data_IF_093786223440
#
_entry.id   IF_093786223440
#
_cell.length_a   1.000
_cell.length_b   1.000
_cell.length_c   1.000
_cell.angle_alpha   90.00
_cell.angle_beta   90.00
_cell.angle_gamma   90.00
#
_symmetry.space_group_name_H-M   'P 1'
#
loop_
_entity.id
_entity.type
_entity.pdbx_description
1 polymer ?
#
# COMPACT_ATOMS: atom_id res chain seq x y z
N UNK A 1 17.78 8.48 -1.41
CA UNK A 1 16.11 8.05 -2.68
C UNK A 1 16.84 6.66 -3.36
N UNK A 2 17.92 6.25 -4.00
CA UNK A 2 18.05 5.24 -4.62
C UNK A 2 18.10 3.42 -3.79
N UNK A 3 18.39 3.44 -2.21
CA UNK A 3 18.39 2.88 -1.48
C UNK A 3 16.64 2.29 -1.03
N UNK A 4 16.29 3.45 -0.71
CA UNK A 4 14.89 3.29 -0.63
C UNK A 4 13.84 2.95 -1.30
N UNK A 5 14.41 3.06 -2.55
CA UNK A 5 13.77 2.51 -3.79
C UNK A 5 13.98 1.20 -4.03
N UNK A 6 15.25 0.94 -3.96
CA UNK A 6 15.41 -0.63 -3.92
C UNK A 6 14.55 -1.29 -2.75
N UNK A 7 14.29 -0.78 -1.51
CA UNK A 7 14.16 -1.67 -0.67
C UNK A 7 12.82 -1.55 -0.87
N UNK A 8 11.65 -0.82 -1.37
CA UNK A 8 10.71 -0.77 -2.01
C UNK A 8 10.15 -1.93 -2.80
N UNK A 9 10.76 -1.81 -3.98
CA UNK A 9 10.74 -2.77 -5.08
C UNK A 9 11.06 -4.12 -4.45
N UNK A 10 11.90 -4.30 -3.49
CA UNK A 10 12.28 -5.87 -2.81
C UNK A 10 11.11 -5.83 -1.78
N UNK A 11 10.18 -5.05 -1.03
CA UNK A 11 9.47 -5.20 -0.49
C UNK A 11 7.89 -5.67 -1.01
N UNK A 12 7.71 -5.43 -2.13
CA UNK A 12 7.07 -5.96 -3.23
C UNK A 12 7.31 -7.05 -3.88
N UNK A 13 8.13 -7.68 -4.19
CA UNK A 13 8.55 -9.02 -3.98
C UNK A 13 8.35 -9.69 -3.18
N UNK A 14 8.35 -9.57 -1.56
CA UNK A 14 8.51 -10.03 -0.34
C UNK A 14 6.88 -10.20 0.01
N UNK A 15 6.12 -8.88 -0.34
CA UNK A 15 4.80 -9.17 0.24
C UNK A 15 4.00 -10.39 -0.85
N UNK A 16 4.22 -10.84 -1.77
CA UNK A 16 3.78 -11.59 -2.87
C UNK A 16 4.29 -12.75 -2.47
N UNK A 17 5.25 -13.32 -1.60
CA UNK A 17 5.60 -14.59 -0.97
C UNK A 17 5.57 -15.19 0.44
N UNK A 18 4.67 -13.69 0.70
CA UNK A 18 4.02 -14.14 2.35
C UNK A 18 3.25 -15.29 1.92
N UNK A 19 2.92 -16.51 3.29
CA UNK A 19 2.88 -17.79 3.33
C UNK A 19 1.33 -17.65 3.71
N UNK A 20 0.87 -16.34 3.98
CA UNK A 20 -0.35 -16.45 4.70
C UNK A 20 -0.75 -14.89 4.10
N UNK A 21 -2.42 -15.05 3.60
CA UNK A 21 -2.90 -14.21 3.67
C UNK A 21 -3.18 -13.06 4.22
N UNK A 22 -2.43 -11.99 4.18
CA UNK A 22 -2.65 -10.68 4.90
C UNK A 22 -4.63 -10.12 4.87
N UNK A 23 -5.04 -9.82 6.26
CA UNK A 23 -6.67 -9.59 5.99
C UNK A 23 -7.29 -8.59 5.08
N UNK A 24 -7.70 -8.36 4.75
CA UNK A 24 -8.75 -7.30 4.02
C UNK A 24 -8.14 -5.59 4.04
N UNK A 25 -8.36 -5.71 5.23
CA UNK A 25 -7.52 -4.35 5.78
C UNK A 25 -6.46 -3.91 5.30
N UNK A 26 -5.48 -4.67 5.73
CA UNK A 26 -4.42 -4.91 5.39
C UNK A 26 -3.89 -4.81 3.80
N UNK A 27 -4.42 -5.87 3.25
CA UNK A 27 -4.63 -5.56 1.86
C UNK A 27 -5.10 -3.80 1.41
N UNK A 28 -5.84 -3.46 1.57
CA UNK A 28 -6.50 -2.10 1.57
C UNK A 28 -5.12 -1.09 1.85
N UNK A 29 -4.79 -1.27 3.06
CA UNK A 29 -3.33 -0.72 3.10
C UNK A 29 -2.15 -0.49 2.55
N UNK A 30 -1.56 -1.70 1.90
CA UNK A 30 -1.03 -2.28 1.55
C UNK A 30 -1.06 -1.91 -0.02
N UNK A 31 -1.94 -1.93 -0.36
CA UNK A 31 -2.82 -0.53 -2.06
C UNK A 31 -2.55 0.24 -1.92
N UNK A 32 -3.15 1.54 -0.69
CA UNK A 32 -2.88 2.80 -0.42
C UNK A 32 -1.55 3.09 -1.04
N UNK A 33 -0.68 2.55 0.22
CA UNK A 33 0.80 3.23 0.23
C UNK A 33 1.33 2.97 -1.66
N UNK A 34 0.79 1.90 -1.38
CA UNK A 34 1.52 1.45 -2.82
C UNK A 34 1.09 2.43 -4.30
N UNK A 35 -0.02 3.29 -4.12
CA UNK A 35 -0.43 3.91 -5.14
C UNK A 35 0.47 5.00 -4.79
N UNK A 36 0.40 5.38 -3.22
CA UNK A 36 1.18 6.77 -2.76
C UNK A 36 1.81 6.66 -3.26
N UNK A 37 3.04 5.79 -3.36
CA UNK A 37 4.64 5.62 -3.55
C UNK A 37 5.15 5.60 -4.80
N UNK A 38 3.66 5.23 -5.91
CA UNK A 38 3.85 5.27 -7.10
C UNK A 38 3.35 6.39 -7.69
N UNK A 39 2.45 6.92 -7.31
CA UNK A 39 1.45 7.89 -8.53
C UNK A 39 1.07 9.37 -7.77
N UNK A 40 1.20 8.95 -6.33
CA UNK A 40 1.30 10.49 -5.20
C UNK A 40 -0.38 10.25 -4.66
N UNK A 41 -0.77 11.34 -4.41
CA UNK A 41 -1.82 11.86 -3.97
C UNK A 41 -3.40 10.76 -5.02
N UNK A 42 -4.32 10.92 -4.64
CA UNK A 42 -5.11 10.35 -5.05
C UNK A 42 -6.12 11.23 -5.95
N UNK A 43 -5.98 11.09 -7.23
CA UNK A 43 -6.43 11.62 -8.70
C UNK A 43 -7.75 10.28 -9.46
N UNK A 44 -8.50 10.75 -10.28
CA UNK A 44 -9.30 10.38 -11.29
C UNK A 44 -10.75 10.16 -10.16
N UNK A 45 -11.80 9.63 -11.32
CA UNK A 45 -12.75 9.39 -10.73
C UNK A 45 -13.09 8.42 -9.61
N UNK A 46 -13.56 8.88 -8.74
CA UNK A 46 -14.26 7.97 -8.00
C UNK A 46 -14.97 6.99 -8.02
N UNK A 47 -14.90 5.72 -8.03
CA UNK A 47 -15.54 4.74 -8.08
C UNK A 47 -17.20 4.42 -8.00
N UNK A 48 -17.71 4.38 -8.76
CA UNK A 48 -19.23 4.71 -8.12
C UNK A 48 -19.97 3.40 -7.22
N UNK A 49 -21.10 3.25 -6.92
CA UNK A 49 -21.80 2.76 -5.41
C UNK A 49 -21.81 1.47 -6.11
N UNK A 50 -21.35 0.83 -7.39
CA UNK A 50 -21.99 -0.57 -7.87
C UNK A 50 -20.23 -1.27 -8.18
N UNK A 51 -19.56 -0.48 -7.74
CA UNK A 51 -18.00 -1.05 -7.40
C UNK A 51 -17.47 -0.63 -5.84
N UNK A 52 -17.62 -1.29 -5.12
CA UNK A 52 -17.71 -1.33 -3.77
C UNK A 52 -16.45 -1.71 -3.15
N UNK A 53 -15.46 -2.78 -3.79
CA UNK A 53 -14.16 -2.49 -3.74
C UNK A 53 -13.19 -1.80 -4.12
N UNK A 54 -13.65 -1.47 -5.59
CA UNK A 54 -12.94 -0.26 -6.16
C UNK A 54 -12.98 1.67 -5.50
N UNK A 55 -14.11 1.51 -4.81
CA UNK A 55 -14.31 2.48 -3.70
C UNK A 55 -13.45 2.30 -2.78
N UNK A 56 -13.45 1.35 -1.85
CA UNK A 56 -12.21 1.47 -0.85
C UNK A 56 -11.25 1.13 -1.09
N UNK A 57 -10.70 1.01 -2.28
CA UNK A 57 -9.06 1.02 -2.62
C UNK A 57 -8.69 2.37 -3.08
N UNK A 58 -9.94 3.00 -3.45
CA UNK A 58 -9.88 4.70 -3.01
C UNK A 58 -9.81 5.59 -2.18
N UNK A 59 -10.91 5.01 -1.50
CA UNK A 59 -10.96 5.97 0.33
C UNK A 59 -9.43 5.98 0.68
N UNK A 60 -8.78 5.00 1.24
CA UNK A 60 -7.72 4.19 1.49
C UNK A 60 -6.39 5.11 0.88
N UNK A 61 -6.35 5.25 -0.33
CA UNK A 61 -5.51 5.77 -1.05
C UNK A 61 -5.85 7.49 -0.90
N UNK A 62 -6.72 7.85 -0.97
CA UNK A 62 -7.15 9.61 -0.62
C UNK A 62 -6.96 9.92 0.92
N UNK A 63 -6.95 8.70 1.56
CA UNK A 63 -7.08 9.17 3.03
C UNK A 63 -5.42 9.29 3.42
N UNK A 64 -4.33 9.05 2.18
CA UNK A 64 -2.72 9.34 2.49
C UNK A 64 -2.50 10.53 1.51
N UNK A 65 -3.37 10.98 0.98
CA UNK A 65 -3.20 12.52 0.59
C UNK A 65 -2.45 13.44 1.60
N UNK A 66 -1.51 13.84 0.94
CA UNK A 66 -0.75 15.11 1.32
C UNK A 66 0.98 14.30 2.01
N UNK A 67 0.99 12.66 2.18
CA UNK A 67 1.99 11.85 2.41
C UNK A 67 2.88 12.18 1.01
N UNK A 68 4.59 11.94 1.48
CA UNK A 68 5.36 12.22 0.41
C UNK A 68 5.50 10.89 -0.13
N UNK A 69 6.26 10.66 -1.45
CA UNK A 69 5.96 9.04 -1.67
C UNK A 69 6.85 8.74 -1.21
N UNK A 70 8.27 9.16 -0.74
CA UNK A 70 8.93 8.24 0.03
C UNK A 70 8.46 8.27 1.47
N UNK A 71 8.20 9.07 2.28
CA UNK A 71 7.37 8.36 3.53
C UNK A 71 6.41 6.91 3.09
N UNK A 72 5.62 7.03 1.87
CA UNK A 72 5.11 5.79 1.28
C UNK A 72 5.37 4.80 1.23
N UNK A 73 7.09 4.99 0.39
CA UNK A 73 7.78 3.62 0.69
C UNK A 73 8.29 3.02 1.97
N UNK A 74 8.38 4.17 2.37
CA UNK A 74 8.79 3.50 3.85
C UNK A 74 7.71 2.96 4.60
N UNK A 75 6.87 3.70 4.82
CA UNK A 75 5.46 3.04 4.79
C UNK A 75 5.10 1.41 4.97
N UNK A 76 5.56 1.69 3.59
CA UNK A 76 4.39 -0.40 2.93
C UNK A 76 5.71 -1.18 3.08
N UNK A 77 7.13 -0.55 3.50
CA UNK A 77 8.16 -1.70 3.77
C UNK A 77 8.32 -1.86 5.06
N UNK A 78 7.86 -1.36 6.16
CA UNK A 78 7.49 -1.37 7.46
C UNK A 78 6.62 -2.17 7.74
N UNK A 79 5.27 -1.80 6.96
CA UNK A 79 4.07 -2.70 6.62
C UNK A 79 4.50 -4.37 6.19
N UNK A 80 5.15 -4.33 5.31
CA UNK A 80 5.43 -5.66 4.62
C UNK A 80 6.69 -6.49 5.64
N UNK A 81 7.65 -5.92 6.30
CA UNK A 81 8.38 -6.82 7.04
C UNK A 81 7.54 -6.89 8.38
N UNK A 82 6.59 -6.40 8.92
CA UNK A 82 5.86 -6.47 9.83
C UNK A 82 4.54 -8.19 9.57
N UNK A 83 4.47 -8.43 8.09
CA UNK A 83 3.77 -9.14 7.66
C UNK A 83 4.40 -10.69 8.00
N UNK A 84 5.97 -10.14 7.25
CA UNK A 84 6.91 -11.49 7.13
C UNK A 84 7.02 -12.24 8.77
N UNK A 85 7.48 -11.04 9.80
CA UNK A 85 7.55 -11.22 11.00
C UNK A 85 6.56 -12.13 11.61
N UNK A 86 5.36 -11.84 10.99
CA UNK A 86 4.24 -12.71 11.07
C UNK A 86 3.00 -11.60 12.87
N UNK A 87 3.58 -10.43 12.75
CA UNK A 87 3.38 -9.60 13.50
C UNK A 87 1.78 -8.45 13.03
N UNK A 88 1.31 -8.20 12.13
CA UNK A 88 0.28 -7.58 11.07
C UNK A 88 -0.36 -8.61 10.96
N UNK A 89 -1.99 -8.59 10.99
CA UNK A 89 -2.67 -9.48 10.03
C UNK A 89 -4.19 -8.68 9.70
#
# INVERSE_FOLDING_TARGET
MSDLTARFDQAQIDVKQLTERPGNLTLLRLYALFKQATDGDAHGDKPGFTDIVGKYKYDAWDALKGTSQDDAKQQYIELVESLKNGTAS
#
